data_IF_875630300254
#
_entry.id   IF_875630300254
#
_cell.length_a   1.000
_cell.length_b   1.000
_cell.length_c   1.000
_cell.angle_alpha   90.00
_cell.angle_beta   90.00
_cell.angle_gamma   90.00
#
_symmetry.space_group_name_H-M   'P 1'
#
loop_
_entity.id
_entity.type
_entity.pdbx_description
1 polymer ?
#
# COMPACT_ATOMS: atom_id res chain seq x y z
N UNK A 1 -17.24 1.96 -11.35
CA UNK A 1 -16.49 2.77 -9.87
C UNK A 1 -16.67 1.92 -9.10
N UNK A 2 -18.06 1.46 -8.89
CA UNK A 2 -18.16 0.32 -7.85
C UNK A 2 -17.02 -0.61 -7.52
N UNK A 3 -16.35 -1.50 -8.70
CA UNK A 3 -15.03 -2.32 -8.43
C UNK A 3 -14.04 -1.54 -7.74
N UNK A 4 -13.91 -0.36 -7.95
CA UNK A 4 -12.91 0.42 -7.74
C UNK A 4 -13.03 0.58 -5.94
N UNK A 5 -14.19 0.67 -5.72
CA UNK A 5 -14.50 1.20 -4.18
C UNK A 5 -14.30 0.23 -3.50
N UNK A 6 -15.00 -1.33 -3.92
CA UNK A 6 -14.84 -2.73 -3.15
C UNK A 6 -13.28 -2.98 -3.38
N UNK A 7 -12.78 -2.20 -4.21
CA UNK A 7 -11.16 -2.78 -4.18
C UNK A 7 -10.28 -1.69 -3.19
N UNK A 8 -10.98 -0.88 -2.49
CA UNK A 8 -10.56 0.47 -2.07
C UNK A 8 -10.83 0.17 0.04
N UNK A 9 -12.00 -0.89 -0.35
CA UNK A 9 -12.31 -0.88 1.20
C UNK A 9 -12.10 -1.90 1.55
N UNK A 10 -11.74 -3.05 0.96
CA UNK A 10 -11.14 -4.47 0.94
C UNK A 10 -9.35 -4.32 1.01
N UNK A 11 -8.94 -3.35 0.83
CA UNK A 11 -7.44 -3.00 0.76
C UNK A 11 -7.36 -2.08 1.84
N UNK A 12 -8.05 -1.44 2.72
CA UNK A 12 -7.22 -0.79 3.66
C UNK A 12 -6.71 -1.65 4.53
N UNK A 13 -5.54 -1.22 5.02
CA UNK A 13 -4.85 -2.00 5.87
C UNK A 13 -5.29 -2.91 6.87
N UNK A 14 -4.97 -3.95 7.51
CA UNK A 14 -5.46 -4.56 8.45
C UNK A 14 -5.08 -4.01 9.67
N UNK A 15 -3.90 -3.20 9.33
CA UNK A 15 -3.20 -2.06 10.21
C UNK A 15 -4.37 -1.06 10.65
N UNK A 16 -5.46 -0.71 9.81
CA UNK A 16 -6.33 0.48 10.49
C UNK A 16 -5.85 1.63 10.08
N UNK A 17 -6.29 2.94 10.57
CA UNK A 17 -5.66 4.35 9.79
C UNK A 17 -4.11 4.46 9.97
N UNK A 18 -4.01 4.97 8.86
CA UNK A 18 -2.78 5.43 8.68
C UNK A 18 -1.88 6.17 9.78
N UNK A 19 -2.35 6.60 11.21
CA UNK A 19 -1.82 6.88 11.74
C UNK A 19 -1.29 5.78 13.20
N UNK A 20 -2.04 4.88 13.07
CA UNK A 20 -1.73 3.16 13.54
C UNK A 20 -0.43 2.56 13.10
N UNK A 21 -0.42 2.51 11.32
CA UNK A 21 0.79 1.89 10.87
C UNK A 21 1.86 1.66 11.52
N UNK A 22 2.86 3.02 11.76
CA UNK A 22 4.25 2.94 12.35
C UNK A 22 4.18 2.14 14.30
N UNK A 23 3.05 1.93 14.89
CA UNK A 23 3.16 1.41 15.94
C UNK A 23 2.61 -0.13 15.57
N UNK A 24 1.73 -0.31 14.71
CA UNK A 24 1.19 -1.96 14.00
C UNK A 24 2.98 -2.74 13.55
N UNK A 25 3.29 -1.91 12.59
CA UNK A 25 4.74 -2.50 11.97
C UNK A 25 5.45 -3.07 13.41
N UNK A 26 5.66 -2.13 14.39
CA UNK A 26 6.79 -2.22 15.12
C UNK A 26 6.70 -3.40 15.89
N UNK A 27 4.96 -3.69 16.53
CA UNK A 27 4.43 -4.57 17.49
C UNK A 27 4.34 -5.60 16.37
N UNK A 28 4.22 -6.22 15.02
CA UNK A 28 4.17 -6.98 14.70
C UNK A 28 5.58 -7.67 14.11
N UNK A 29 6.82 -6.46 14.00
CA UNK A 29 7.89 -6.83 14.08
C UNK A 29 9.19 -7.04 15.21
N UNK A 30 8.77 -6.16 16.50
CA UNK A 30 9.06 -7.05 17.86
C UNK A 30 8.27 -8.57 17.66
N UNK A 31 7.34 -9.18 17.53
CA UNK A 31 6.65 -10.72 17.78
C UNK A 31 7.28 -11.47 16.68
N UNK A 32 7.49 -10.92 15.60
CA UNK A 32 8.27 -12.00 14.49
C UNK A 32 9.84 -12.13 14.74
N UNK A 33 10.55 -11.13 15.06
CA UNK A 33 11.74 -11.25 15.72
C UNK A 33 11.91 -12.04 17.06
N UNK A 34 11.01 -11.97 17.80
CA UNK A 34 10.97 -13.09 19.10
C UNK A 34 10.80 -14.20 18.58
N UNK A 35 10.23 -15.01 17.38
CA UNK A 35 10.00 -16.18 16.56
C UNK A 35 10.88 -16.32 16.13
N UNK A 36 11.82 -15.67 15.89
CA UNK A 36 13.28 -15.78 14.73
C UNK A 36 13.27 -15.35 13.56
N UNK A 37 14.17 -15.62 13.29
CA UNK A 37 14.79 -14.69 11.49
C UNK A 37 13.78 -15.43 10.26
N UNK A 38 13.49 -16.18 10.17
CA UNK A 38 12.40 -17.05 9.36
C UNK A 38 11.23 -16.47 9.38
N UNK A 39 10.48 -16.05 10.94
CA UNK A 39 9.24 -15.18 10.68
C UNK A 39 9.24 -13.64 10.68
N UNK A 40 10.27 -12.97 10.66
CA UNK A 40 10.93 -11.87 10.62
C UNK A 40 11.19 -11.63 8.99
N UNK A 41 11.81 -12.61 7.84
CA UNK A 41 11.86 -12.62 6.73
C UNK A 41 10.46 -12.70 6.18
N UNK A 42 9.49 -13.81 6.72
CA UNK A 42 8.05 -13.59 5.69
C UNK A 42 7.70 -12.96 6.34
N UNK A 43 7.42 -11.78 7.23
CA UNK A 43 7.13 -10.20 7.48
C UNK A 43 7.34 -9.73 6.24
N UNK A 44 8.72 -9.26 6.44
CA UNK A 44 9.16 -8.82 5.03
C UNK A 44 8.74 -9.01 3.77
N UNK A 45 8.75 -10.65 3.55
CA UNK A 45 7.97 -10.98 2.23
C UNK A 45 6.46 -10.11 1.94
N UNK A 46 5.63 -10.68 3.09
CA UNK A 46 4.45 -10.05 3.23
C UNK A 46 4.51 -8.48 2.97
N UNK A 47 5.20 -7.67 3.50
CA UNK A 47 4.94 -6.34 3.27
C UNK A 47 5.55 -6.12 1.36
N UNK A 48 6.41 -6.80 1.13
CA UNK A 48 7.07 -6.55 -0.20
C UNK A 48 5.90 -6.57 -1.23
N UNK A 49 4.94 -7.94 -1.34
CA UNK A 49 4.14 -8.28 -1.95
C UNK A 49 2.96 -7.62 -1.98
N UNK A 50 2.60 -7.08 -0.91
CA UNK A 50 1.15 -5.78 -0.73
C UNK A 50 2.29 -4.73 -1.04
N UNK A 51 3.24 -4.34 -1.27
CA UNK A 51 4.15 -3.17 -2.08
C UNK A 51 3.88 -3.25 -3.69
N UNK A 52 3.99 -4.87 -4.29
CA UNK A 52 3.96 -5.13 -5.84
C UNK A 52 2.35 -5.35 -5.68
N UNK A 53 1.79 -5.39 -5.28
CA UNK A 53 0.24 -5.07 -5.38
C UNK A 53 -0.39 -4.34 -5.55
N UNK A 54 0.04 -3.16 -4.43
CA UNK A 54 -0.06 -1.29 -4.79
C UNK A 54 0.42 -0.49 -6.03
N UNK A 55 1.70 -1.23 -6.54
CA UNK A 55 2.30 -0.43 -7.34
C UNK A 55 1.16 -0.68 -8.51
N UNK A 56 0.68 -2.28 -8.78
CA UNK A 56 0.01 -3.00 -9.49
C UNK A 56 -1.21 -1.67 -9.77
N UNK A 57 -2.04 -1.75 -8.68
CA UNK A 57 -2.84 -0.90 -8.70
C UNK A 57 -2.70 0.68 -9.19
N UNK A 58 -1.73 1.70 -8.46
CA UNK A 58 -1.69 2.78 -9.13
C UNK A 58 -1.41 2.85 -10.47
N UNK A 59 -0.33 2.07 -11.04
CA UNK A 59 -0.52 1.22 -12.70
C UNK A 59 -2.21 1.17 -13.35
N UNK A 60 -3.15 0.81 -12.49
CA UNK A 60 -4.08 0.66 -13.20
C UNK A 60 -5.29 1.86 -13.58
N UNK A 61 -4.71 2.70 -12.42
CA UNK A 61 -5.43 3.96 -11.81
C UNK A 61 -5.07 5.11 -12.85
N UNK A 62 -3.97 4.69 -13.42
CA UNK A 62 -2.70 5.73 -13.92
C UNK A 62 -3.37 5.44 -15.36
N UNK A 63 -3.54 4.22 -15.67
CA UNK A 63 -3.88 3.81 -17.26
C UNK A 63 -5.69 3.98 -16.96
N UNK A 64 -6.42 4.36 -16.08
CA UNK A 64 -7.73 4.89 -16.30
C UNK A 64 -7.57 6.28 -16.44
N UNK A 65 -7.19 6.84 -15.30
CA UNK A 65 -6.91 8.83 -15.79
C UNK A 65 -6.50 9.02 -17.03
N UNK A 66 -5.22 8.21 -18.18
CA UNK A 66 -5.00 8.71 -18.88
C UNK A 66 -5.96 8.18 -20.27
N UNK A 67 -7.09 7.59 -19.70
CA UNK A 67 -7.88 7.12 -20.81
C UNK A 67 -9.08 8.12 -20.82
N UNK A 68 -9.13 9.03 -19.86
CA UNK A 68 -10.18 9.76 -19.56
C UNK A 68 -11.44 9.70 -19.23
N UNK A 69 -12.38 10.26 -18.16
CA UNK A 69 -13.35 9.87 -17.67
C UNK A 69 -14.70 10.67 -18.98
N UNK A 70 -15.29 9.86 -19.24
CA UNK A 70 -16.78 10.14 -20.09
C UNK A 70 -17.69 10.30 -19.27
N UNK A 71 -18.39 11.36 -19.34
CA UNK A 71 -19.75 11.54 -18.38
C UNK A 71 -20.29 12.97 -18.01
N UNK A 72 -20.94 13.45 -17.50
CA UNK A 72 -21.39 14.79 -16.80
C UNK A 72 -20.57 15.08 -15.92
N UNK A 73 -20.45 16.51 -15.83
CA UNK A 73 -19.40 17.21 -15.57
C UNK A 73 -18.95 16.96 -13.89
N UNK A 74 -20.41 16.72 -13.10
CA UNK A 74 -20.48 16.34 -11.93
C UNK A 74 -19.93 14.89 -11.29
N UNK A 75 -20.04 14.01 -12.04
CA UNK A 75 -19.84 12.59 -11.99
C UNK A 75 -18.57 12.55 -12.66
N UNK A 76 -17.61 13.22 -13.25
CA UNK A 76 -16.31 13.30 -13.77
C UNK A 76 -15.63 13.72 -12.31
N UNK A 77 -15.81 15.09 -11.79
CA UNK A 77 -15.36 15.24 -11.04
C UNK A 77 -15.29 14.93 -9.20
N UNK A 78 -16.35 13.69 -9.50
CA UNK A 78 -16.14 13.02 -7.86
C UNK A 78 -15.56 12.06 -8.03
N UNK A 79 -15.37 11.76 -9.41
CA UNK A 79 -14.36 10.10 -10.35
C UNK A 79 -12.71 10.33 -10.07
N UNK A 80 -12.36 12.06 -10.50
CA UNK A 80 -10.98 12.44 -10.28
C UNK A 80 -10.82 12.33 -8.94
N UNK A 81 -11.77 13.10 -7.87
CA UNK A 81 -11.31 13.26 -6.75
C UNK A 81 -11.11 11.83 -5.92
N UNK A 82 -12.07 11.12 -6.50
CA UNK A 82 -11.86 9.71 -5.93
C UNK A 82 -10.73 8.69 -6.26
N UNK A 83 -10.39 9.32 -7.38
CA UNK A 83 -9.05 8.08 -8.01
C UNK A 83 -7.89 9.29 -7.29
N UNK A 84 -7.95 10.48 -7.09
CA UNK A 84 -7.01 11.62 -6.47
C UNK A 84 -6.46 11.42 -5.15
N UNK A 85 -7.34 11.13 -4.28
CA UNK A 85 -7.68 10.34 -2.99
C UNK A 85 -6.61 9.05 -2.70
N UNK A 86 -7.19 7.82 -3.73
CA UNK A 86 -6.98 6.56 -4.06
C UNK A 86 -5.11 6.51 -4.04
N UNK A 87 -5.42 7.77 -4.82
CA UNK A 87 -3.50 8.01 -5.23
C UNK A 87 -2.29 7.92 -4.20
N UNK A 88 -3.00 9.48 -3.60
CA UNK A 88 -2.57 9.99 -2.09
C UNK A 88 -2.33 8.60 -1.07
N UNK A 89 -3.31 7.81 -0.82
CA UNK A 89 -3.59 7.18 0.47
C UNK A 89 -2.18 5.75 -0.37
N UNK A 90 -2.64 5.55 -1.77
CA UNK A 90 -1.76 4.65 -2.34
C UNK A 90 0.17 4.79 -2.18
N UNK A 91 0.17 5.83 -2.45
CA UNK A 91 1.55 6.52 -2.42
C UNK A 91 2.01 6.70 -0.67
N UNK A 92 1.27 7.37 -0.31
CA UNK A 92 1.87 7.42 1.43
C UNK A 92 1.80 5.85 1.86
N UNK A 93 1.11 5.12 1.98
CA UNK A 93 1.45 3.85 2.37
C UNK A 93 2.59 2.87 1.42
N UNK A 94 3.02 2.89 0.11
CA UNK A 94 4.09 2.61 -0.46
C UNK A 94 5.36 3.34 0.14
N UNK A 95 5.46 4.56 0.16
CA UNK A 95 6.61 4.97 0.71
C UNK A 95 6.94 4.61 2.23
N UNK A 96 5.52 4.59 3.10
CA UNK A 96 6.00 4.02 4.17
C UNK A 96 6.38 2.20 4.52
N UNK A 97 6.12 1.29 3.39
CA UNK A 97 6.82 0.19 3.95
C UNK A 97 8.24 0.05 2.71
N UNK A 98 8.25 1.06 2.00
CA UNK A 98 9.62 1.28 1.39
C UNK A 98 10.88 1.83 2.29
N UNK A 99 10.33 2.69 3.05
CA UNK A 99 11.25 3.23 4.40
C UNK A 99 11.68 2.26 5.31
N UNK A 100 10.37 1.39 5.43
CA UNK A 100 10.43 0.44 6.50
C UNK A 100 11.85 -0.53 6.21
N UNK A 101 11.49 -1.38 4.69
CA UNK A 101 11.72 -2.63 4.23
C UNK A 101 13.55 -1.67 4.35
N UNK A 102 13.81 -0.81 3.60
CA UNK A 102 15.00 -0.57 3.60
C UNK A 102 15.67 0.23 5.12
N UNK A 103 14.72 0.15 6.17
CA UNK A 103 15.49 0.63 7.31
C UNK A 103 16.12 -0.74 8.35
N UNK A 104 15.06 -2.03 7.46
CA UNK A 104 15.08 -3.45 8.88
C UNK A 104 15.26 -4.65 7.61
N UNK A 105 14.98 -4.41 6.65
CA UNK A 105 15.80 -5.37 5.99
C UNK A 105 17.01 -5.54 6.26
N UNK A 106 17.81 -6.54 6.25
CA UNK A 106 19.17 -6.63 6.43
C UNK A 106 20.39 -6.39 4.95
N UNK A 107 20.49 -5.30 4.64
CA UNK A 107 21.49 -5.68 4.10
C UNK A 107 22.01 -6.84 3.81
N UNK A 108 21.96 -7.80 3.12
CA UNK A 108 22.69 -8.73 2.80
C UNK A 108 24.89 -8.38 2.93
N UNK A 109 25.39 -8.57 3.65
CA UNK A 109 26.56 -8.38 3.62
C UNK A 109 26.62 -9.24 2.39
N UNK A 110 26.75 -8.45 1.18
CA UNK A 110 27.31 -9.21 -0.39
C UNK A 110 27.91 -10.45 0.23
N UNK A 111 28.03 -11.42 0.25
CA UNK A 111 29.03 -12.80 -0.25
C UNK A 111 30.79 -12.50 -0.78
#
# INVERSE_FOLDING_TARGET
LKKVRQLITDWKSKWGMESTWPKKFHEELKHAQGRGQLTSEALFSQCEAHIKGRRWLLCLLRSITCKGFKGMGYKVADSYKQVFDLLTSLLTKLHFFEVKLDKYAPISPMS
#
